data_IF_652001308207
#
_entry.id   IF_652001308207
#
_cell.length_a   1.000
_cell.length_b   1.000
_cell.length_c   1.000
_cell.angle_alpha   90.00
_cell.angle_beta   90.00
_cell.angle_gamma   90.00
#
_symmetry.space_group_name_H-M   'P 1'
#
loop_
_entity.id
_entity.type
_entity.pdbx_description
1 polymer ?
#
# COMPACT_ATOMS: atom_id res chain seq x y z
N UNK A 1 5.50 -24.48 -7.80
CA UNK A 1 6.09 -23.78 -9.00
C UNK A 1 6.20 -22.28 -8.21
N UNK A 2 7.55 -22.00 -8.07
CA UNK A 2 7.66 -20.04 -7.76
C UNK A 2 7.04 -19.32 -8.73
N UNK A 3 6.25 -18.08 -8.82
CA UNK A 3 6.10 -17.18 -9.23
C UNK A 3 6.55 -15.43 -8.98
N UNK A 4 7.64 -14.91 -9.71
CA UNK A 4 7.96 -14.24 -8.92
C UNK A 4 7.64 -12.60 -10.21
N UNK A 5 6.74 -11.91 -9.33
CA UNK A 5 6.49 -10.60 -9.15
C UNK A 5 7.17 -9.45 -9.69
N UNK A 6 7.61 -8.87 -11.13
CA UNK A 6 8.27 -7.72 -11.18
C UNK A 6 7.20 -6.40 -11.09
N UNK A 7 7.75 -5.42 -10.40
CA UNK A 7 7.11 -3.93 -10.77
C UNK A 7 6.59 -4.00 -12.20
N UNK A 8 7.48 -3.70 -13.11
CA UNK A 8 7.31 -4.30 -14.51
C UNK A 8 5.93 -4.89 -15.54
N UNK A 9 5.65 -6.02 -14.40
CA UNK A 9 4.69 -7.25 -14.67
C UNK A 9 3.65 -7.17 -13.68
N UNK A 10 3.49 -6.27 -12.84
CA UNK A 10 2.24 -6.04 -11.81
C UNK A 10 1.44 -5.36 -12.10
N UNK A 11 0.41 -6.12 -12.25
CA UNK A 11 -0.88 -4.84 -12.31
C UNK A 11 -0.85 -3.23 -11.82
N UNK A 12 -0.74 -2.70 -12.37
CA UNK A 12 -2.02 -1.45 -11.37
C UNK A 12 -2.70 -1.29 -11.54
N UNK A 13 -3.22 -0.68 -9.70
CA UNK A 13 -4.27 -1.03 -9.57
C UNK A 13 -5.28 0.49 -9.25
N UNK A 14 -4.49 1.32 -8.95
CA UNK A 14 -4.70 3.14 -8.47
C UNK A 14 -4.73 3.79 -9.83
N UNK A 15 -5.23 4.29 -10.12
CA UNK A 15 -4.69 5.55 -11.36
C UNK A 15 -4.40 6.97 -11.38
N UNK A 16 -4.13 7.19 -9.86
CA UNK A 16 -3.34 8.69 -9.20
C UNK A 16 -2.33 8.08 -8.52
N UNK A 17 -2.14 6.80 -7.66
CA UNK A 17 -1.43 6.42 -7.02
C UNK A 17 -0.84 5.41 -7.64
N UNK A 18 0.60 5.64 -7.76
CA UNK A 18 1.74 4.35 -7.87
C UNK A 18 1.34 3.43 -7.03
N UNK A 19 0.48 2.14 -7.62
CA UNK A 19 0.24 1.03 -6.48
C UNK A 19 -0.06 -0.12 -7.31
N UNK A 20 0.59 -1.10 -7.10
CA UNK A 20 0.73 -2.61 -8.13
C UNK A 20 0.58 -3.45 -7.23
N UNK A 21 -0.55 -4.44 -7.91
CA UNK A 21 -0.86 -5.96 -7.08
C UNK A 21 0.25 -6.93 -7.34
N UNK A 22 0.96 -6.54 -6.37
CA UNK A 22 2.41 -7.89 -6.74
C UNK A 22 1.86 -9.42 -5.99
N UNK A 23 0.95 -9.44 -5.46
CA UNK A 23 0.87 -11.15 -5.14
C UNK A 23 -1.10 -10.72 -4.55
N UNK A 24 -1.53 -11.97 -5.00
CA UNK A 24 -2.81 -12.23 -4.74
C UNK A 24 -2.61 -13.76 -4.39
N UNK A 25 -3.83 -13.92 -3.25
CA UNK A 25 -4.22 -15.54 -3.06
C UNK A 25 -5.60 -14.95 -2.85
N UNK A 26 -6.17 -16.27 -2.30
CA UNK A 26 -7.38 -16.51 -1.65
C UNK A 26 -7.56 -16.02 -0.23
N UNK A 27 -6.25 -15.80 0.42
CA UNK A 27 -6.56 -15.37 2.14
C UNK A 27 -5.59 -14.20 2.03
N UNK A 28 -5.01 -13.14 1.01
CA UNK A 28 -4.28 -11.96 1.28
C UNK A 28 -3.76 -11.75 -0.11
N UNK A 29 -3.81 -9.85 0.20
CA UNK A 29 -3.21 -9.55 -1.33
C UNK A 29 -1.80 -8.75 -0.74
N UNK A 30 -0.64 -8.72 -1.09
CA UNK A 30 0.86 -7.47 -1.45
C UNK A 30 0.49 -6.47 -2.14
N UNK A 31 0.22 -5.45 -2.08
CA UNK A 31 0.36 -4.00 -2.66
C UNK A 31 1.73 -3.54 -2.25
N UNK A 32 1.99 -2.81 -3.22
CA UNK A 32 3.13 -2.20 -3.22
C UNK A 32 2.82 -0.91 -3.84
N UNK A 33 2.86 0.33 -2.64
CA UNK A 33 2.30 1.82 -3.14
C UNK A 33 3.57 2.97 -2.73
N UNK A 34 3.42 3.36 -3.64
CA UNK A 34 4.86 4.75 -3.65
C UNK A 34 3.74 5.89 -3.31
N UNK A 35 3.50 6.58 -1.94
CA UNK A 35 2.56 7.80 -2.49
C UNK A 35 4.42 9.20 -2.17
N UNK A 36 3.66 10.12 -2.84
CA UNK A 36 4.93 11.09 -3.58
C UNK A 36 4.20 12.26 -2.68
N UNK A 37 5.19 13.47 -2.11
CA UNK A 37 4.53 14.49 -1.88
C UNK A 37 3.51 15.36 -2.34
N UNK A 38 2.41 15.27 -1.38
CA UNK A 38 1.23 15.76 -1.91
C UNK A 38 0.14 14.54 -1.96
N UNK A 39 0.87 13.51 -2.48
CA UNK A 39 -0.47 12.29 -2.95
C UNK A 39 -0.94 11.91 -1.60
N UNK A 40 -1.99 11.60 -1.34
CA UNK A 40 -2.62 11.04 -0.39
C UNK A 40 -3.88 9.69 -1.20
N UNK A 41 -4.27 9.00 0.06
CA UNK A 41 -5.13 7.69 0.12
C UNK A 41 -6.27 8.29 0.89
N UNK A 42 -6.88 8.26 0.16
CA UNK A 42 -8.31 9.40 0.87
C UNK A 42 -8.74 8.00 1.64
N UNK A 43 -9.58 8.65 2.75
CA UNK A 43 -9.95 8.18 4.07
C UNK A 43 -10.87 7.19 3.86
N UNK A 44 -10.95 5.85 4.00
CA UNK A 44 -11.91 4.21 3.81
C UNK A 44 -11.67 3.33 4.77
N UNK A 45 -12.69 2.54 4.88
CA UNK A 45 -12.48 1.35 5.72
C UNK A 45 -12.52 0.53 4.87
N UNK A 46 -11.85 -0.58 5.37
CA UNK A 46 -11.85 -1.75 4.44
C UNK A 46 -12.40 -2.92 5.55
N UNK A 47 -13.23 -4.26 4.60
CA UNK A 47 -13.63 -5.10 5.12
C UNK A 47 -12.84 -6.02 5.06
N UNK A 48 -11.69 -5.62 5.51
CA UNK A 48 -10.64 -6.84 5.88
C UNK A 48 -9.69 -5.95 6.56
N UNK A 49 -8.62 -6.90 7.57
CA UNK A 49 -7.56 -6.19 7.96
C UNK A 49 -6.07 -5.66 7.40
N UNK A 50 -5.33 -4.90 7.08
CA UNK A 50 -4.12 -4.04 6.69
C UNK A 50 -3.00 -4.07 7.53
N UNK A 51 -2.23 -4.45 7.03
CA UNK A 51 -1.21 -4.35 7.69
C UNK A 51 -0.03 -3.63 6.67
N UNK A 52 0.72 -2.28 7.20
CA UNK A 52 1.61 -1.65 6.72
C UNK A 52 2.82 -1.73 6.92
N UNK A 53 3.60 -1.92 5.83
CA UNK A 53 5.47 -1.81 6.06
C UNK A 53 6.33 -1.06 4.91
N UNK A 54 6.33 0.07 5.81
CA UNK A 54 7.34 1.14 5.62
C UNK A 54 8.76 0.59 5.03
N UNK A 55 8.91 0.87 3.45
CA UNK A 55 10.25 0.98 3.35
C UNK A 55 11.25 1.96 3.00
N UNK A 56 10.59 2.85 2.98
CA UNK A 56 11.39 4.11 2.39
C UNK A 56 9.91 5.77 2.76
N UNK A 57 11.03 6.28 3.42
CA UNK A 57 10.34 7.94 3.73
C UNK A 57 9.45 7.24 4.95
N UNK A 58 8.96 8.87 5.47
CA UNK A 58 7.93 8.97 6.93
C UNK A 58 6.44 9.34 6.75
N UNK A 59 5.84 8.68 5.58
CA UNK A 59 4.70 8.69 5.14
C UNK A 59 3.28 9.19 6.91
N UNK A 60 2.94 9.91 6.64
CA UNK A 60 1.37 9.80 7.98
C UNK A 60 0.25 9.27 7.82
N UNK A 61 0.00 7.98 8.64
CA UNK A 61 -0.97 7.06 8.94
C UNK A 61 -1.83 7.71 9.86
N UNK A 62 -3.22 7.73 8.87
CA UNK A 62 -4.51 8.24 9.69
C UNK A 62 -5.26 7.44 9.55
N UNK A 63 -6.08 7.31 11.40
CA UNK A 63 -6.92 6.58 11.76
C UNK A 63 -8.00 7.20 12.12
N UNK A 64 -9.32 6.46 12.38
CA UNK A 64 -10.61 7.43 13.04
C UNK A 64 -10.24 8.03 14.36
N UNK A 65 -9.45 7.39 15.29
CA UNK A 65 -9.20 7.89 16.55
C UNK A 65 -7.53 8.64 16.48
N UNK A 66 -6.75 8.05 15.48
CA UNK A 66 -5.09 8.26 15.74
C UNK A 66 -4.57 8.83 14.33
N UNK A 67 -3.26 9.37 14.50
CA UNK A 67 -2.11 9.72 13.64
C UNK A 67 -1.05 9.61 14.03
N UNK A 68 -0.49 8.67 13.07
CA UNK A 68 0.84 7.70 13.37
C UNK A 68 1.87 8.72 12.31
N UNK A 69 3.37 9.30 12.61
CA UNK A 69 4.01 8.71 11.65
C UNK A 69 6.00 8.85 12.13
N UNK A 70 5.50 8.18 11.51
CA UNK A 70 7.25 6.86 11.91
C UNK A 70 8.22 8.21 12.19
N UNK A 71 8.88 8.16 13.54
CA UNK A 71 9.96 8.78 13.77
C UNK A 71 11.52 8.32 12.91
N UNK A 72 11.96 8.90 11.91
CA UNK A 72 13.50 8.31 11.19
C UNK A 72 14.31 8.49 12.72
#
# INVERSE_FOLDING_TARGET
>A
MLKITSLETAPRILKDIEAYKMLERADAALIRLTIKPGEKVDLHVNDFDVAFYIMQGAPTILTDTESYTPST
#
